data_IF_918338137465
#
_entry.id   IF_918338137465
#
_cell.length_a   1.000
_cell.length_b   1.000
_cell.length_c   1.000
_cell.angle_alpha   90.00
_cell.angle_beta   90.00
_cell.angle_gamma   90.00
#
_symmetry.space_group_name_H-M   'P 1'
#
loop_
_entity.id
_entity.type
_entity.pdbx_description
1 polymer ?
#
# COMPACT_ATOMS: atom_id res chain seq x y z
N UNK A 1 12.15 -22.57 -4.99
CA UNK A 1 11.84 -22.31 -3.34
C UNK A 1 11.32 -21.31 -2.42
N UNK A 2 11.50 -20.24 -3.18
CA UNK A 2 11.34 -18.98 -2.42
C UNK A 2 9.99 -18.53 -2.74
N UNK A 3 9.40 -18.68 -3.20
CA UNK A 3 8.08 -18.00 -3.70
C UNK A 3 6.95 -18.12 -2.45
N UNK A 4 6.66 -19.67 -2.29
CA UNK A 4 6.08 -19.54 -0.57
C UNK A 4 6.56 -19.67 0.74
N UNK A 5 8.05 -19.33 0.94
CA UNK A 5 8.48 -17.91 2.20
C UNK A 5 8.29 -16.49 1.42
N UNK A 6 8.36 -15.88 0.50
CA UNK A 6 8.04 -14.77 0.09
C UNK A 6 6.73 -14.30 0.72
N UNK A 7 5.75 -15.22 0.05
CA UNK A 7 4.49 -15.34 0.42
C UNK A 7 4.14 -14.97 1.71
N UNK A 8 4.50 -15.90 2.72
CA UNK A 8 4.07 -16.12 4.26
C UNK A 8 4.65 -14.84 4.87
N UNK A 9 6.06 -14.34 4.48
CA UNK A 9 6.59 -13.08 5.14
C UNK A 9 5.87 -12.11 4.82
N UNK A 10 4.87 -11.75 3.28
CA UNK A 10 4.29 -10.91 3.10
C UNK A 10 2.43 -10.73 3.77
N UNK A 11 1.76 -11.79 3.96
CA UNK A 11 1.03 -12.26 4.96
C UNK A 11 1.52 -11.57 6.76
N UNK A 12 2.40 -12.21 7.30
CA UNK A 12 2.97 -11.94 8.42
C UNK A 12 3.04 -10.17 8.41
N UNK A 13 3.82 -9.47 7.16
CA UNK A 13 4.12 -7.67 7.44
C UNK A 13 2.79 -7.49 7.15
N UNK A 14 1.38 -8.11 6.51
CA UNK A 14 0.44 -7.43 6.51
C UNK A 14 -0.26 -7.22 7.57
N UNK A 15 -0.31 -8.80 8.66
CA UNK A 15 -1.12 -8.70 9.86
C UNK A 15 -0.37 -8.05 10.65
N UNK A 16 0.92 -7.29 11.10
CA UNK A 16 1.34 -6.79 11.83
C UNK A 16 0.65 -5.13 11.10
N UNK A 17 0.93 -5.33 10.56
CA UNK A 17 0.87 -3.56 10.13
C UNK A 17 -0.85 -3.51 10.03
N UNK A 18 -1.98 -4.32 9.92
CA UNK A 18 -3.34 -4.70 10.66
C UNK A 18 -3.72 -4.27 11.98
N UNK A 19 -2.78 -5.31 12.80
CA UNK A 19 -2.48 -4.90 14.15
C UNK A 19 -2.31 -3.40 14.51
N UNK A 20 -1.15 -3.02 13.83
CA UNK A 20 -0.70 -1.60 14.02
C UNK A 20 -2.06 -0.46 13.48
N UNK A 21 -2.71 -0.81 12.47
CA UNK A 21 -3.86 0.23 12.57
C UNK A 21 -4.69 0.19 13.84
N UNK A 22 -4.95 -1.17 14.06
CA UNK A 22 -6.56 -1.67 15.16
C UNK A 22 -5.86 -0.83 16.59
N UNK A 23 -4.25 -0.88 16.90
CA UNK A 23 -3.82 -0.11 17.71
C UNK A 23 -3.91 1.49 18.18
N UNK A 24 -3.83 1.90 16.69
CA UNK A 24 -3.48 3.35 16.49
C UNK A 24 -5.42 4.18 16.33
N UNK A 25 -5.88 3.34 16.15
CA UNK A 25 -7.44 3.36 16.45
C UNK A 25 -8.05 4.17 17.64
N UNK A 26 -7.66 2.70 18.33
CA UNK A 26 -7.89 3.09 19.93
C UNK A 26 -7.23 4.22 20.59
N UNK A 27 -6.17 4.74 20.16
CA UNK A 27 -5.98 6.08 20.80
C UNK A 27 -6.72 7.52 21.17
N UNK A 28 -6.55 7.63 22.16
CA UNK A 28 -7.09 8.91 22.59
C UNK A 28 -6.60 10.83 22.07
N UNK A 29 -5.72 10.69 21.85
CA UNK A 29 -4.78 11.54 21.06
C UNK A 29 -5.49 11.57 19.41
N UNK A 30 -6.13 12.75 18.94
CA UNK A 30 -6.86 12.50 17.94
C UNK A 30 -5.48 12.77 16.71
N UNK A 31 -4.39 13.97 16.75
CA UNK A 31 -3.28 13.96 15.88
C UNK A 31 -2.54 13.00 15.95
N UNK A 32 -2.09 12.26 17.22
CA UNK A 32 -1.47 11.13 17.42
C UNK A 32 -2.35 10.03 16.60
N UNK A 33 -3.22 9.74 16.98
CA UNK A 33 -4.21 8.63 16.13
C UNK A 33 -4.04 8.42 14.69
N UNK A 34 -4.35 9.83 13.99
CA UNK A 34 -3.97 9.90 12.65
C UNK A 34 -2.65 9.51 12.20
N UNK A 35 -1.86 10.48 13.04
CA UNK A 35 -0.15 9.86 12.05
C UNK A 35 -0.16 8.56 12.53
N UNK A 36 -0.45 7.60 13.56
CA UNK A 36 0.17 6.07 13.40
C UNK A 36 -0.98 5.27 12.35
N UNK A 37 -2.26 5.96 12.62
CA UNK A 37 -3.07 4.92 11.36
C UNK A 37 -1.98 5.52 9.79
N UNK A 38 -1.65 6.77 9.50
CA UNK A 38 -0.98 6.95 8.19
C UNK A 38 -0.03 5.85 7.52
N UNK A 39 1.06 5.72 9.31
CA UNK A 39 2.06 4.94 9.09
C UNK A 39 1.52 3.25 8.59
N UNK A 40 0.46 3.05 9.78
CA UNK A 40 0.14 1.91 9.02
C UNK A 40 -0.27 1.46 7.63
N UNK A 41 -1.15 2.18 7.65
CA UNK A 41 -1.62 2.72 5.92
C UNK A 41 -1.04 2.54 5.02
N UNK A 42 0.18 3.58 4.96
CA UNK A 42 1.53 3.26 4.31
C UNK A 42 1.74 2.06 4.24
N UNK A 43 2.11 1.31 5.45
CA UNK A 43 2.98 0.11 5.87
C UNK A 43 2.18 -1.50 4.47
N UNK A 44 0.69 -1.42 4.73
CA UNK A 44 -0.57 -1.84 4.23
C UNK A 44 -0.31 -1.97 2.80
N UNK A 45 -0.03 -0.36 1.89
CA UNK A 45 0.42 0.06 0.55
C UNK A 45 1.23 -0.41 0.35
N UNK A 46 2.30 -0.79 1.15
CA UNK A 46 3.45 -1.17 0.61
C UNK A 46 3.63 -2.36 0.28
N UNK A 47 3.23 -2.62 1.00
CA UNK A 47 3.62 -4.78 1.40
C UNK A 47 2.80 -4.85 -0.04
N UNK A 48 1.30 -4.68 -0.13
CA UNK A 48 0.77 -5.09 -1.60
C UNK A 48 0.78 -4.52 -2.73
N UNK A 49 1.50 -3.21 -2.56
CA UNK A 49 2.43 -3.30 -4.14
C UNK A 49 3.58 -3.97 -4.06
N UNK A 50 4.33 -3.91 -3.27
CA UNK A 50 5.51 -5.12 -3.05
C UNK A 50 5.14 -6.68 -3.55
N UNK A 51 3.93 -6.69 -3.09
CA UNK A 51 3.58 -8.49 -3.52
C UNK A 51 2.84 -8.37 -4.78
N UNK A 52 2.51 -7.50 -5.38
CA UNK A 52 1.79 -7.11 -6.56
C UNK A 52 2.67 -7.43 -8.02
N UNK A 53 4.02 -6.72 -7.68
CA UNK A 53 5.19 -6.84 -8.33
C UNK A 53 5.70 -7.96 -8.58
N UNK A 54 5.68 -9.07 -8.09
CA UNK A 54 6.41 -10.18 -7.37
C UNK A 54 5.60 -11.59 -8.20
N UNK A 55 4.24 -11.38 -7.99
CA UNK A 55 3.15 -12.15 -8.37
C UNK A 55 3.25 -12.21 -9.98
N UNK A 56 3.12 -13.51 -10.66
CA UNK A 56 3.16 -14.27 -11.78
C UNK A 56 1.78 -13.57 -12.74
N UNK A 57 0.58 -14.15 -11.68
CA UNK A 57 -0.65 -13.91 -12.23
C UNK A 57 -1.52 -13.01 -11.96
N UNK A 58 -1.89 -12.67 -13.78
CA UNK A 58 -2.40 -10.62 -13.74
C UNK A 58 -3.84 -10.54 -13.51
N UNK A 59 -4.53 -11.37 -12.31
CA UNK A 59 -5.73 -11.52 -11.75
C UNK A 59 -5.04 -10.91 -10.10
N UNK A 60 -4.40 -12.01 -9.90
CA UNK A 60 -3.97 -11.66 -8.49
C UNK A 60 -3.50 -10.13 -8.19
N UNK A 61 -2.05 -9.78 -9.47
CA UNK A 61 -1.29 -9.38 -9.69
C UNK A 61 -2.16 -7.63 -9.19
N UNK A 62 -3.42 -7.52 -10.06
CA UNK A 62 -4.62 -6.67 -10.41
C UNK A 62 -5.39 -6.26 -8.78
N UNK A 63 -5.54 -7.12 -8.70
CA UNK A 63 -6.48 -7.59 -6.96
C UNK A 63 -5.88 -6.93 -5.86
N UNK A 64 -4.26 -7.41 -5.97
CA UNK A 64 -3.09 -6.41 -5.16
C UNK A 64 -3.15 -4.92 -5.09
N UNK A 65 -2.79 -4.76 -6.52
CA UNK A 65 -2.68 -3.54 -6.81
C UNK A 65 -4.07 -2.25 -6.24
N UNK A 66 -5.11 -3.07 -6.58
CA UNK A 66 -6.16 -2.08 -6.11
C UNK A 66 -6.45 -2.06 -4.61
N UNK A 67 -5.80 -3.08 -3.56
CA UNK A 67 -5.31 -3.09 -2.17
C UNK A 67 -4.16 -2.21 -2.11
N UNK A 68 -3.07 -1.79 -2.57
CA UNK A 68 -2.23 -1.04 -2.59
C UNK A 68 -2.62 0.40 -2.74
N UNK A 69 -3.51 0.60 -3.67
CA UNK A 69 -4.38 2.11 -3.81
C UNK A 69 -5.24 2.48 -2.84
N UNK A 70 -6.37 1.85 -2.54
CA UNK A 70 -6.83 1.81 -1.18
C UNK A 70 -6.67 2.03 -0.16
N UNK A 71 -5.04 1.46 0.15
CA UNK A 71 -4.31 1.91 1.82
C UNK A 71 -3.71 3.04 1.18
N UNK A 72 -3.50 3.56 0.43
CA UNK A 72 -2.85 5.00 0.27
C UNK A 72 -3.87 6.05 -0.51
N UNK A 73 -5.02 5.39 -0.55
CA UNK A 73 -6.08 6.48 -0.70
C UNK A 73 -6.44 6.97 0.89
N UNK A 74 -6.54 5.82 1.60
CA UNK A 74 -7.00 5.79 2.94
C UNK A 74 -6.45 6.94 3.97
N UNK A 75 -4.67 6.79 4.11
CA UNK A 75 -3.96 7.76 3.98
C UNK A 75 -4.01 8.77 3.85
N UNK A 76 -4.09 9.29 2.33
CA UNK A 76 -4.45 10.64 1.66
C UNK A 76 -5.80 11.18 2.44
N UNK A 77 -6.45 10.83 2.92
CA UNK A 77 -7.93 11.00 3.19
C UNK A 77 -7.51 12.13 4.58
N UNK A 78 -6.78 10.44 5.31
CA UNK A 78 -6.11 10.95 6.86
C UNK A 78 -5.59 11.93 7.06
N UNK A 79 -4.29 12.36 6.05
CA UNK A 79 -3.49 13.56 6.11
C UNK A 79 -4.15 14.82 5.49
N UNK A 80 -5.03 14.61 5.26
CA UNK A 80 -5.99 15.71 5.42
C UNK A 80 -6.72 16.53 6.37
N UNK A 81 -6.51 15.27 7.36
CA UNK A 81 -7.33 15.48 8.78
C UNK A 81 -6.63 15.94 9.96
N UNK A 82 -5.01 16.30 9.21
CA UNK A 82 -3.54 16.65 10.23
C UNK A 82 -4.18 18.05 10.27
N UNK A 83 -3.77 18.89 11.44
CA UNK A 83 -3.72 19.99 12.16
C UNK A 83 -3.07 21.42 11.87
N UNK A 84 -1.33 20.34 11.57
CA UNK A 84 0.01 21.30 11.40
C UNK A 84 0.19 21.33 9.90
N UNK A 85 0.06 22.28 9.19
CA UNK A 85 -0.32 22.50 7.76
C UNK A 85 0.91 22.32 7.28
N UNK A 86 2.03 22.36 7.89
CA UNK A 86 3.65 21.86 6.87
C UNK A 86 3.59 20.03 7.42
N UNK A 87 3.34 19.56 7.84
CA UNK A 87 2.91 17.86 7.92
C UNK A 87 1.96 17.31 7.46
N UNK A 88 0.65 18.30 7.44
CA UNK A 88 0.04 17.30 6.32
C UNK A 88 0.00 17.96 4.69
N UNK A 89 0.94 18.74 4.83
CA UNK A 89 1.13 19.11 3.14
C UNK A 89 2.06 17.61 2.62
N UNK A 90 2.83 17.54 3.98
CA UNK A 90 3.60 16.83 3.18
C UNK A 90 3.60 14.96 3.23
N UNK A 91 2.71 14.69 3.86
CA UNK A 91 1.53 13.38 4.13
C UNK A 91 1.10 13.47 2.94
N UNK A 92 0.58 14.62 2.77
CA UNK A 92 -0.25 14.17 0.77
C UNK A 92 0.63 13.76 0.50
N UNK A 93 1.68 14.51 0.06
CA UNK A 93 2.59 14.49 -1.10
C UNK A 93 3.16 13.39 -1.43
N UNK A 94 3.38 12.40 -0.19
CA UNK A 94 3.97 11.11 -0.15
C UNK A 94 2.60 10.10 -0.51
N UNK A 95 1.60 10.22 0.02
CA UNK A 95 0.28 9.74 -0.43
C UNK A 95 0.38 9.64 -2.15
N UNK A 96 0.18 10.51 -2.46
CA UNK A 96 0.43 10.91 -3.95
C UNK A 96 1.74 10.47 -4.65
N UNK A 97 2.75 10.87 -4.25
CA UNK A 97 3.46 9.81 -4.75
C UNK A 97 3.96 8.36 -4.61
N UNK A 98 2.95 7.67 -4.07
CA UNK A 98 2.94 6.11 -3.91
C UNK A 98 1.51 5.89 -4.07
N UNK A 99 0.34 6.58 -4.76
CA UNK A 99 -0.43 6.45 -5.60
C UNK A 99 -0.13 6.40 -7.03
N UNK A 100 1.02 7.49 -7.39
CA UNK A 100 1.03 7.38 -8.50
C UNK A 100 2.53 6.27 -9.20
N UNK A 101 2.72 6.04 -7.65
CA UNK A 101 4.08 4.61 -8.31
C UNK A 101 2.84 3.58 -8.26
N UNK A 102 1.83 3.15 -7.43
CA UNK A 102 1.00 2.04 -7.39
C UNK A 102 0.13 2.00 -9.06
N UNK A 103 -0.06 3.43 -9.70
CA UNK A 103 -0.35 3.25 -11.44
C UNK A 103 0.29 2.93 -12.32
N UNK A 104 1.59 3.21 -12.10
CA UNK A 104 2.96 3.61 -13.07
C UNK A 104 3.05 2.14 -13.34
N UNK A 105 3.05 1.28 -11.59
CA UNK A 105 3.99 -0.01 -11.54
C UNK A 105 2.77 -1.13 -11.98
N UNK A 106 1.66 -0.61 -11.58
CA UNK A 106 0.44 -1.71 -12.54
C UNK A 106 0.30 -1.64 -14.17
N UNK A 107 0.21 -0.39 -14.58
CA UNK A 107 0.60 -0.43 -16.00
C UNK A 107 1.70 -1.35 -16.56
N UNK A 108 2.79 -1.24 -16.19
CA UNK A 108 4.23 -1.64 -16.35
C UNK A 108 4.13 -3.00 -16.33
N UNK A 109 3.45 -3.67 -15.16
CA UNK A 109 3.12 -5.03 -14.19
C UNK A 109 2.15 -5.73 -15.73
N UNK A 110 1.21 -5.05 -15.89
CA UNK A 110 0.34 -5.64 -17.38
C UNK A 110 0.69 -5.70 -18.69
N UNK A 111 1.18 -4.61 -19.41
CA UNK A 111 2.13 -4.84 -20.14
C UNK A 111 3.26 -5.94 -20.26
N UNK A 112 3.94 -6.37 -19.44
CA UNK A 112 4.98 -6.59 -19.64
C UNK A 112 4.57 -8.45 -19.45
N UNK A 113 3.34 -8.55 -18.92
CA UNK A 113 2.93 -9.89 -18.79
C UNK A 113 2.09 -10.18 -20.46
N UNK A 114 1.06 -9.35 -20.79
CA UNK A 114 0.72 -9.26 -22.03
C UNK A 114 1.89 -9.80 -23.46
N UNK A 115 2.86 -8.86 -22.72
CA UNK A 115 4.01 -8.91 -24.24
C UNK A 115 4.40 -10.90 -23.60
N UNK A 116 4.84 -11.26 -22.73
CA UNK A 116 5.22 -12.36 -22.74
C UNK A 116 4.06 -13.45 -22.74
N UNK A 117 2.64 -13.25 -23.04
CA UNK A 117 2.16 -14.10 -23.76
C UNK A 117 1.98 -13.76 -25.40
N UNK A 118 2.49 -13.29 -25.68
CA UNK A 118 2.17 -13.40 -27.41
C UNK A 118 3.56 -13.94 -27.46
N UNK A 119 4.50 -14.37 -27.17
CA UNK A 119 6.14 -14.89 -27.30
C UNK A 119 5.43 -16.10 -27.00
N UNK A 120 4.85 -17.20 -26.90
CA UNK A 120 4.59 -18.47 -26.41
C UNK A 120 2.95 -18.94 -26.94
#
# INVERSE_FOLDING_TARGET
>A
KDIAEAKDLFAQAVEHNQERLKLAEQLTDEQTRIQEQIYAQFGLGRCYLEQAMKVKDIAEAKDLFAQAIEYHQEWLKLAEQLTDEQTRIQKQIYAQSWLGRCYLEQTMKVKDIAEAKDLF
#
